data_IF_513705738685
#
_entry.id   IF_513705738685
#
_cell.length_a   1.000
_cell.length_b   1.000
_cell.length_c   1.000
_cell.angle_alpha   90.00
_cell.angle_beta   90.00
_cell.angle_gamma   90.00
#
_symmetry.space_group_name_H-M   'P 1'
#
loop_
_entity.id
_entity.type
_entity.pdbx_description
1 polymer ?
#
# COMPACT_ATOMS: atom_id res chain seq x y z
N UNK A 1 6.31 -24.09 -31.34
CA UNK A 1 5.00 -24.18 -30.72
C UNK A 1 4.27 -23.10 -30.10
N UNK A 2 2.85 -23.41 -30.01
CA UNK A 2 1.52 -22.45 -29.23
C UNK A 2 1.96 -22.05 -27.93
N UNK A 3 1.92 -21.00 -27.41
CA UNK A 3 1.66 -20.61 -26.07
C UNK A 3 0.57 -20.15 -26.03
N UNK A 4 -0.26 -20.21 -24.70
CA UNK A 4 -1.36 -19.59 -24.56
C UNK A 4 -1.44 -18.86 -23.09
N UNK A 5 -1.97 -17.59 -23.18
CA UNK A 5 -2.40 -17.02 -21.71
C UNK A 5 -4.19 -16.58 -21.79
N UNK A 6 -4.66 -17.36 -20.59
CA UNK A 6 -6.07 -16.99 -20.10
C UNK A 6 -5.97 -15.72 -19.48
N UNK A 7 -6.95 -14.89 -20.04
CA UNK A 7 -7.29 -13.36 -19.23
C UNK A 7 -8.95 -13.63 -18.69
N UNK A 8 -8.39 -13.39 -17.34
CA UNK A 8 -10.19 -13.18 -17.18
C UNK A 8 -10.96 -12.13 -17.46
N UNK A 9 -12.68 -12.06 -17.56
CA UNK A 9 -13.27 -10.81 -17.89
C UNK A 9 -12.96 -9.60 -17.19
N UNK A 10 -12.30 -8.57 -17.51
CA UNK A 10 -12.43 -7.21 -17.17
C UNK A 10 -11.68 -6.15 -18.14
N UNK A 11 -12.00 -5.28 -18.20
CA UNK A 11 -11.63 -4.63 -19.28
C UNK A 11 -10.62 -3.58 -18.99
N UNK A 12 -9.57 -3.78 -18.42
CA UNK A 12 -8.06 -3.32 -17.96
C UNK A 12 -6.56 -3.68 -18.85
N UNK A 13 -5.81 -2.67 -18.93
CA UNK A 13 -4.66 -2.82 -19.18
C UNK A 13 -4.03 -4.26 -18.47
N UNK A 14 -2.72 -5.47 -19.02
CA UNK A 14 -2.35 -6.06 -18.69
C UNK A 14 -0.65 -5.51 -18.94
N UNK A 15 0.08 -6.25 -18.21
CA UNK A 15 1.41 -6.12 -18.81
C UNK A 15 1.84 -8.20 -19.05
N UNK A 16 2.13 -8.02 -20.05
CA UNK A 16 2.46 -8.93 -20.98
C UNK A 16 3.44 -9.38 -21.55
N UNK A 17 4.11 -10.76 -21.64
CA UNK A 17 5.39 -11.12 -22.60
C UNK A 17 5.59 -12.12 -23.12
N UNK A 18 5.43 -12.10 -24.40
CA UNK A 18 5.33 -13.20 -25.25
C UNK A 18 6.80 -14.28 -25.28
N UNK A 19 6.65 -15.68 -24.70
CA UNK A 19 7.76 -16.30 -23.99
C UNK A 19 8.19 -17.20 -25.66
N UNK A 20 7.90 -16.95 -26.85
CA UNK A 20 8.30 -17.52 -28.40
C UNK A 20 8.31 -16.30 -28.93
N UNK A 21 9.31 -16.32 -30.37
CA UNK A 21 9.71 -15.89 -30.70
C UNK A 21 8.83 -16.10 -32.06
N UNK A 22 8.06 -14.94 -32.63
CA UNK A 22 7.09 -15.87 -33.94
C UNK A 22 7.85 -15.03 -35.19
N UNK A 23 7.57 -16.33 -36.27
CA UNK A 23 7.51 -16.18 -38.22
C UNK A 23 6.36 -14.98 -38.30
N UNK A 24 5.00 -15.07 -37.44
CA UNK A 24 3.99 -14.40 -38.33
C UNK A 24 3.71 -12.94 -37.08
N UNK A 25 2.68 -12.32 -37.58
CA UNK A 25 2.98 -11.18 -36.84
C UNK A 25 1.89 -11.00 -35.71
N UNK A 26 1.53 -10.59 -35.15
CA UNK A 26 1.09 -9.41 -33.78
C UNK A 26 -0.42 -9.70 -34.21
N UNK A 27 -0.74 -9.27 -35.06
CA UNK A 27 -2.22 -9.51 -36.08
C UNK A 27 -2.85 -10.87 -36.19
N UNK A 28 -1.73 -11.71 -36.44
CA UNK A 28 -1.84 -13.10 -36.88
C UNK A 28 -1.84 -13.83 -35.25
N UNK A 29 -1.45 -13.91 -34.23
CA UNK A 29 -1.86 -14.74 -33.15
C UNK A 29 -2.26 -13.71 -32.28
N UNK A 30 -2.18 -12.47 -31.19
CA UNK A 30 -3.01 -12.18 -30.04
C UNK A 30 -4.27 -11.37 -30.82
N UNK A 31 -4.54 -11.05 -32.45
CA UNK A 31 -5.77 -10.46 -32.74
C UNK A 31 -6.56 -11.78 -33.54
N UNK A 32 -5.98 -12.84 -33.65
CA UNK A 32 -6.50 -14.32 -34.39
C UNK A 32 -6.47 -13.46 -35.63
N UNK A 33 -5.74 -12.78 -36.12
CA UNK A 33 -6.19 -12.21 -37.55
C UNK A 33 -7.59 -12.29 -38.06
N UNK A 34 -8.38 -11.57 -37.25
CA UNK A 34 -9.75 -10.90 -37.44
C UNK A 34 -10.48 -12.11 -37.21
N UNK A 35 -10.02 -13.30 -36.70
CA UNK A 35 -11.15 -14.63 -36.21
C UNK A 35 -12.17 -13.56 -35.24
N UNK A 36 -13.67 -14.89 -35.75
CA UNK A 36 -14.55 -14.30 -34.66
C UNK A 36 -14.71 -15.62 -33.77
N UNK A 37 -14.10 -16.60 -33.03
CA UNK A 37 -14.20 -17.74 -32.06
C UNK A 37 -14.46 -16.98 -31.22
N UNK A 38 -15.25 -17.30 -30.25
CA UNK A 38 -15.67 -16.93 -28.78
C UNK A 38 -14.43 -17.33 -27.98
N UNK A 39 -13.86 -16.53 -26.79
CA UNK A 39 -13.19 -17.11 -26.02
C UNK A 39 -11.62 -16.81 -26.53
N UNK A 40 -11.27 -16.20 -28.05
CA UNK A 40 -9.67 -16.37 -28.62
C UNK A 40 -9.54 -14.48 -29.08
N UNK A 41 -8.24 -14.46 -28.69
CA UNK A 41 -7.67 -13.20 -29.47
C UNK A 41 -8.25 -12.12 -28.74
N UNK A 42 -8.03 -11.05 -28.93
CA UNK A 42 -8.68 -9.77 -28.74
C UNK A 42 -8.13 -8.45 -29.44
N UNK A 43 -9.10 -7.54 -29.31
CA UNK A 43 -9.18 -6.01 -30.52
C UNK A 43 -8.08 -5.69 -29.68
N UNK A 44 -7.17 -5.31 -30.68
CA UNK A 44 -5.82 -4.00 -30.55
C UNK A 44 -6.05 -3.11 -31.66
N UNK A 45 -5.95 -2.03 -31.11
CA UNK A 45 -6.45 -0.29 -31.72
C UNK A 45 -5.44 -0.03 -32.00
N UNK A 46 -5.07 1.04 -32.60
CA UNK A 46 -4.08 2.03 -32.93
C UNK A 46 -4.42 3.27 -34.34
N UNK A 47 -3.12 3.92 -34.25
CA UNK A 47 -3.55 4.94 -35.40
C UNK A 47 -3.11 4.31 -36.76
N UNK A 48 -4.02 4.96 -37.80
CA UNK A 48 -4.36 4.15 -39.47
C UNK A 48 -4.71 2.86 -39.38
N UNK A 49 -5.10 2.72 -37.88
CA UNK A 49 -6.43 1.56 -38.05
C UNK A 49 -5.89 0.06 -38.78
N UNK A 50 -6.76 -0.43 -39.90
CA UNK A 50 -6.23 -1.55 -40.83
C UNK A 50 -5.48 -1.58 -41.25
N UNK A 51 -4.41 -0.31 -42.00
CA UNK A 51 -3.88 -0.21 -42.86
C UNK A 51 -2.11 -0.73 -42.03
N UNK A 52 -2.09 -0.69 -40.34
CA UNK A 52 -0.97 -1.15 -39.71
C UNK A 52 -1.87 -2.20 -39.10
N UNK A 53 -2.65 -2.87 -39.01
CA UNK A 53 -2.99 -4.19 -38.71
C UNK A 53 -3.85 -4.17 -37.30
N UNK A 54 -4.51 -2.97 -37.42
CA UNK A 54 -4.97 -2.56 -36.06
C UNK A 54 -6.73 -3.15 -36.00
N UNK A 55 -7.66 -3.21 -35.40
CA UNK A 55 -8.66 -3.17 -35.31
C UNK A 55 -9.15 -1.45 -35.26
N UNK A 56 -10.19 -1.54 -36.61
CA UNK A 56 -10.77 0.13 -36.27
C UNK A 56 -11.71 0.17 -35.25
N UNK A 57 -11.58 1.72 -34.61
CA UNK A 57 -12.68 2.34 -34.29
C UNK A 57 -12.35 4.10 -34.23
N UNK A 58 -13.67 4.40 -34.07
CA UNK A 58 -14.14 5.76 -34.23
C UNK A 58 -12.80 6.92 -33.77
N UNK A 59 -12.38 6.42 -32.52
CA UNK A 59 -10.80 7.25 -32.50
C UNK A 59 -9.80 6.88 -32.56
N UNK A 60 -9.47 5.23 -33.16
CA UNK A 60 -8.34 4.99 -33.00
C UNK A 60 -6.88 4.84 -32.49
N UNK A 61 -7.86 5.04 -30.79
CA UNK A 61 -6.48 5.31 -29.45
C UNK A 61 -6.05 3.91 -29.55
N UNK A 62 -4.55 4.10 -29.37
CA UNK A 62 -3.41 3.08 -29.26
C UNK A 62 -3.81 2.05 -27.80
N UNK A 63 -4.23 0.73 -28.57
CA UNK A 63 -4.60 -0.05 -26.85
C UNK A 63 -3.17 -0.68 -26.48
N UNK A 64 -1.94 -0.91 -27.11
CA UNK A 64 -0.43 -1.43 -27.32
C UNK A 64 0.56 -0.60 -27.36
N UNK A 65 1.22 -1.02 -25.76
CA UNK A 65 2.61 0.08 -25.78
C UNK A 65 2.98 -1.06 -25.34
N UNK A 66 4.59 -0.40 -25.99
CA UNK A 66 6.02 -0.61 -25.47
C UNK A 66 6.56 0.18 -24.14
N UNK A 67 7.42 0.05 -23.29
CA UNK A 67 8.10 0.95 -22.95
C UNK A 67 9.63 1.26 -23.32
N UNK A 68 9.68 2.38 -23.78
CA UNK A 68 11.48 2.49 -24.09
C UNK A 68 12.16 2.83 -22.81
N UNK A 69 12.72 1.47 -22.24
CA UNK A 69 13.74 1.51 -21.29
C UNK A 69 14.77 2.47 -20.83
N UNK A 70 15.06 3.58 -22.26
CA UNK A 70 16.56 4.14 -22.52
C UNK A 70 15.90 6.00 -22.17
N UNK A 71 13.98 5.84 -22.79
CA UNK A 71 13.81 7.39 -22.43
C UNK A 71 13.12 7.42 -21.29
N UNK A 72 12.62 6.30 -20.76
CA UNK A 72 11.88 6.29 -19.39
C UNK A 72 10.32 5.93 -19.99
N UNK A 73 9.74 6.36 -20.91
CA UNK A 73 8.54 6.77 -21.54
C UNK A 73 7.79 5.08 -22.66
N UNK A 74 6.37 5.87 -22.05
CA UNK A 74 5.62 4.67 -22.87
C UNK A 74 5.57 5.31 -24.45
N UNK A 75 5.62 4.14 -24.93
CA UNK A 75 5.12 4.40 -26.86
C UNK A 75 4.07 3.61 -27.57
N UNK A 76 3.30 4.28 -28.33
CA UNK A 76 2.07 3.24 -28.95
C UNK A 76 2.45 2.15 -29.59
N UNK A 77 2.53 1.33 -29.88
CA UNK A 77 2.96 0.15 -31.15
C UNK A 77 2.21 0.72 -32.29
N UNK A 78 3.48 0.78 -33.11
CA UNK A 78 3.09 1.56 -34.69
C UNK A 78 2.34 0.76 -35.68
N UNK A 79 2.56 -0.79 -35.27
CA UNK A 79 1.91 -1.43 -36.42
C UNK A 79 1.78 -3.06 -35.84
N UNK A 80 1.08 -3.64 -35.81
CA UNK A 80 0.35 -5.05 -35.68
C UNK A 80 1.08 -6.02 -36.58
N UNK A 81 1.76 -6.14 -37.65
CA UNK A 81 2.03 -6.29 -38.74
C UNK A 81 3.56 -7.06 -38.59
N UNK A 82 4.12 -6.22 -37.70
CA UNK A 82 5.55 -6.82 -36.70
C UNK A 82 5.60 -7.76 -36.21
N UNK A 83 5.98 -9.02 -35.88
CA UNK A 83 6.28 -10.20 -35.06
C UNK A 83 6.86 -10.21 -33.80
N UNK A 84 6.51 -11.29 -32.63
CA UNK A 84 6.99 -11.08 -31.51
C UNK A 84 8.29 -11.08 -31.78
N UNK A 85 9.24 -10.99 -30.12
CA UNK A 85 10.41 -11.31 -29.88
C UNK A 85 10.25 -11.85 -28.16
N UNK A 86 10.63 -13.22 -27.98
CA UNK A 86 10.07 -13.73 -26.47
C UNK A 86 11.06 -12.67 -25.79
N UNK A 87 10.55 -12.14 -24.46
CA UNK A 87 10.62 -11.50 -23.65
C UNK A 87 10.38 -10.16 -23.73
N UNK A 88 9.94 -9.12 -24.82
CA UNK A 88 9.90 -8.48 -24.92
C UNK A 88 8.38 -7.95 -24.55
N UNK A 89 8.33 -7.11 -23.56
CA UNK A 89 7.23 -6.58 -22.58
C UNK A 89 6.76 -5.84 -23.52
N UNK A 90 4.73 -5.82 -23.12
CA UNK A 90 3.87 -4.97 -23.46
C UNK A 90 2.87 -4.88 -22.89
N UNK A 91 2.44 -3.48 -22.64
CA UNK A 91 1.33 -2.75 -21.93
C UNK A 91 -0.45 -3.17 -23.03
N UNK A 92 -0.92 -3.91 -23.01
CA UNK A 92 -1.91 -4.16 -23.52
C UNK A 92 -3.78 -3.68 -23.07
N UNK A 93 -4.06 -3.06 -23.72
CA UNK A 93 -5.57 -3.01 -23.05
C UNK A 93 -6.62 -4.06 -23.72
N UNK A 94 -6.90 -5.07 -23.02
CA UNK A 94 -7.74 -6.26 -23.17
C UNK A 94 -9.27 -5.60 -22.59
N UNK A 95 -9.78 -5.96 -23.33
CA UNK A 95 -11.56 -5.72 -23.49
C UNK A 95 -12.15 -6.94 -23.11
N UNK A 96 -11.88 -7.98 -23.48
CA UNK A 96 -12.17 -9.30 -24.00
C UNK A 96 -11.89 -9.84 -25.23
N UNK A 97 -12.90 -11.16 -25.56
CA UNK A 97 -12.72 -11.61 -27.26
C UNK A 97 -12.91 -10.90 -28.41
N UNK A 98 -12.76 -11.39 -29.30
CA UNK A 98 -12.96 -10.72 -30.46
C UNK A 98 -14.33 -10.58 -31.30
N UNK A 99 -15.55 -11.20 -29.83
CA UNK A 99 -16.61 -10.75 -29.97
C UNK A 99 -16.79 -9.41 -29.45
N UNK A 100 -16.20 -8.81 -28.72
CA UNK A 100 -16.57 -7.56 -27.93
C UNK A 100 -17.21 -6.80 -29.37
N UNK A 101 -17.95 -5.28 -28.89
CA UNK A 101 -18.60 -4.63 -29.95
C UNK A 101 -17.35 -3.21 -29.24
N UNK A 102 -16.73 -3.35 -30.59
CA UNK A 102 -16.24 -1.80 -30.24
C UNK A 102 -16.64 -0.64 -30.70
N UNK A 103 -18.07 -0.41 -31.30
CA UNK A 103 -18.60 0.82 -31.03
C UNK A 103 -18.77 1.29 -29.99
N UNK A 104 -18.96 0.59 -28.99
CA UNK A 104 -18.99 2.04 -27.71
C UNK A 104 -17.38 1.41 -26.71
N UNK A 105 -17.36 2.07 -26.01
CA UNK A 105 -16.10 2.14 -25.14
C UNK A 105 -16.19 1.16 -23.69
N UNK A 106 -17.56 1.00 -23.36
CA UNK A 106 -17.98 0.61 -22.44
C UNK A 106 -18.70 -0.74 -22.55
N UNK A 107 -18.15 -1.63 -23.56
CA UNK A 107 -18.75 -3.42 -23.38
C UNK A 107 -18.45 -3.64 -22.30
N UNK A 108 -19.77 -4.85 -21.73
CA UNK A 108 -19.46 -5.88 -20.96
C UNK A 108 -18.45 -6.57 -21.79
N UNK A 109 -16.86 -7.17 -20.27
CA UNK A 109 -15.58 -7.56 -20.49
C UNK A 109 -15.92 -9.14 -20.71
N UNK A 110 -15.33 -9.82 -21.90
CA UNK A 110 -15.32 -11.62 -21.59
C UNK A 110 -13.99 -11.73 -21.21
N UNK A 111 -14.33 -13.10 -20.89
CA UNK A 111 -12.81 -13.60 -20.92
C UNK A 111 -12.28 -13.93 -21.80
N UNK A 112 -10.98 -14.15 -22.55
CA UNK A 112 -10.36 -14.52 -24.01
C UNK A 112 -8.61 -15.50 -23.26
N UNK A 113 -8.54 -16.42 -24.65
CA UNK A 113 -7.04 -16.58 -24.26
C UNK A 113 -6.37 -15.94 -25.47
N UNK A 114 -5.07 -15.34 -25.29
CA UNK A 114 -4.36 -14.93 -26.05
C UNK A 114 -3.01 -15.76 -26.56
N UNK A 115 -3.08 -16.07 -27.69
CA UNK A 115 -1.84 -16.93 -28.34
C UNK A 115 -1.06 -16.53 -29.39
N UNK A 116 0.00 -17.34 -29.50
CA UNK A 116 1.47 -16.86 -29.95
C UNK A 116 2.13 -18.32 -30.33
N UNK A 117 2.40 -18.24 -31.76
CA UNK A 117 2.94 -19.59 -32.56
C UNK A 117 4.18 -18.73 -32.68
N UNK A 118 4.97 -20.42 -32.48
CA UNK A 118 6.37 -19.70 -32.35
C UNK A 118 7.91 -20.50 -32.03
N UNK A 119 8.93 -19.96 -32.17
CA UNK A 119 10.24 -20.86 -30.90
C UNK A 119 10.24 -20.10 -29.73
N UNK A 120 9.95 -21.25 -28.85
CA UNK A 120 10.46 -20.85 -27.61
C UNK A 120 11.90 -20.15 -27.14
N UNK A 121 12.01 -19.35 -26.28
CA UNK A 121 13.13 -18.96 -25.87
C UNK A 121 13.99 -19.67 -25.15
N UNK A 122 15.14 -19.91 -25.55
CA UNK A 122 15.94 -21.21 -24.72
C UNK A 122 17.22 -19.87 -23.90
N UNK A 123 18.04 -20.69 -23.17
CA UNK A 123 19.52 -19.88 -22.82
C UNK A 123 19.25 -18.59 -22.14
N UNK A 124 20.28 -17.53 -21.97
CA UNK A 124 20.11 -16.36 -21.31
C UNK A 124 19.62 -15.54 -22.36
N UNK A 125 18.62 -14.67 -21.40
CA UNK A 125 17.78 -13.53 -21.86
C UNK A 125 19.05 -12.12 -21.06
N UNK A 126 19.08 -10.99 -22.28
CA UNK A 126 19.58 -10.08 -21.04
C UNK A 126 18.75 -8.50 -21.72
N UNK A 127 17.86 -7.77 -21.22
CA UNK A 127 17.21 -7.17 -21.50
C UNK A 127 17.95 -5.88 -21.47
N UNK A 128 17.64 -4.91 -22.12
CA UNK A 128 17.68 -3.11 -22.56
C UNK A 128 17.29 -2.57 -21.12
N UNK A 129 18.46 -1.68 -20.45
CA UNK A 129 17.55 -1.12 -19.31
C UNK A 129 17.81 0.30 -19.29
N UNK A 130 16.79 0.79 -18.22
CA UNK A 130 17.62 1.95 -18.28
C UNK A 130 18.63 2.52 -17.56
N UNK A 131 19.39 3.61 -17.57
CA UNK A 131 20.96 3.40 -17.04
C UNK A 131 20.64 4.90 -16.41
N UNK A 132 19.51 6.09 -16.40
CA UNK A 132 19.83 6.65 -15.47
C UNK A 132 19.62 6.03 -13.68
N UNK A 133 20.23 6.89 -12.59
CA UNK A 133 20.37 6.53 -11.38
C UNK A 133 18.83 6.59 -10.92
N UNK A 134 18.24 5.23 -10.47
CA UNK A 134 17.17 4.81 -9.37
C UNK A 134 16.01 5.35 -11.32
N UNK A 135 16.22 4.85 -12.17
CA UNK A 135 15.41 4.82 -13.51
C UNK A 135 14.69 3.54 -13.55
N UNK A 136 13.46 3.41 -13.91
CA UNK A 136 13.00 2.10 -14.24
C UNK A 136 13.26 1.42 -15.69
N UNK A 137 12.73 0.27 -15.57
CA UNK A 137 13.46 -1.00 -17.16
C UNK A 137 11.82 -1.56 -16.62
N UNK A 138 10.81 -1.58 -17.75
CA UNK A 138 10.34 -2.82 -18.38
C UNK A 138 10.93 -3.95 -18.68
N UNK A 139 10.30 -5.07 -17.60
CA UNK A 139 11.40 -6.36 -18.57
C UNK A 139 9.91 -7.59 -18.16
N UNK A 140 10.28 -8.10 -19.31
CA UNK A 140 9.14 -9.30 -19.69
C UNK A 140 10.01 -11.20 -19.38
N UNK A 141 9.14 -11.64 -18.85
CA UNK A 141 9.54 -13.17 -18.74
C UNK A 141 9.84 -13.57 -19.85
N UNK A 142 10.84 -14.07 -20.28
CA UNK A 142 11.30 -14.72 -21.65
C UNK A 142 11.14 -16.07 -22.01
N UNK A 143 10.77 -16.99 -20.85
CA UNK A 143 10.96 -18.09 -20.94
C UNK A 143 8.68 -18.92 -20.46
N UNK A 144 8.89 -19.79 -20.94
CA UNK A 144 7.31 -20.36 -21.04
C UNK A 144 7.17 -21.41 -19.61
N UNK A 145 8.36 -21.02 -18.34
CA UNK A 145 8.31 -21.23 -17.09
C UNK A 145 8.17 -19.76 -16.05
N UNK A 146 7.85 -20.31 -14.92
CA UNK A 146 7.97 -18.77 -13.78
C UNK A 146 9.22 -18.88 -13.84
N UNK A 147 9.93 -17.84 -13.68
CA UNK A 147 10.80 -17.40 -13.31
C UNK A 147 10.64 -16.20 -11.87
N UNK A 148 12.02 -16.93 -11.28
CA UNK A 148 12.05 -15.97 -9.60
C UNK A 148 12.97 -14.99 -9.93
N UNK A 149 12.18 -13.69 -9.94
CA UNK A 149 12.63 -12.69 -9.95
C UNK A 149 13.56 -11.65 -8.95
N UNK A 150 13.13 -12.40 -7.65
CA UNK A 150 14.17 -12.44 -6.39
C UNK A 150 15.83 -12.96 -6.77
N UNK A 151 15.52 -14.01 -7.58
CA UNK A 151 17.23 -14.44 -7.97
C UNK A 151 17.85 -13.79 -8.97
N UNK A 152 17.05 -13.14 -10.15
CA UNK A 152 17.66 -12.44 -10.80
C UNK A 152 18.03 -10.77 -10.77
N UNK A 153 17.40 -10.39 -9.80
CA UNK A 153 17.84 -9.02 -8.87
C UNK A 153 19.06 -9.66 -8.29
N UNK A 154 19.01 -10.36 -7.60
CA UNK A 154 20.19 -11.03 -6.64
C UNK A 154 21.58 -10.99 -7.46
N UNK A 155 21.26 -11.90 -8.57
CA UNK A 155 22.68 -11.69 -9.69
C UNK A 155 23.16 -10.47 -10.39
N UNK A 156 21.70 -9.72 -10.22
CA UNK A 156 22.20 -8.08 -11.53
C UNK A 156 23.38 -7.31 -10.75
N UNK A 157 23.76 -6.58 -11.44
CA UNK A 157 24.67 -5.30 -11.22
C UNK A 157 23.85 -4.12 -10.86
N UNK A 158 24.10 -3.46 -9.51
CA UNK A 158 23.79 -1.86 -9.87
C UNK A 158 21.94 -1.73 -9.70
N UNK A 159 21.57 -2.76 -9.83
CA UNK A 159 19.84 -2.70 -9.60
C UNK A 159 19.45 -3.30 -8.41
N UNK A 160 17.92 -2.23 -7.98
CA UNK A 160 17.55 -2.16 -6.83
C UNK A 160 17.05 -4.20 -6.41
N UNK A 161 17.29 -4.81 -5.38
CA UNK A 161 17.32 -5.96 -5.37
C UNK A 161 15.97 -6.40 -4.26
N UNK A 162 15.70 -5.16 -3.81
CA UNK A 162 14.75 -5.14 -2.86
C UNK A 162 12.94 -4.88 -3.37
N UNK A 163 12.67 -4.55 -4.50
CA UNK A 163 11.47 -4.27 -4.70
C UNK A 163 11.00 -4.56 -6.58
N UNK A 164 10.07 -4.67 -6.68
CA UNK A 164 9.46 -5.14 -8.21
C UNK A 164 8.19 -4.25 -8.49
N UNK A 165 7.52 -4.04 -9.61
CA UNK A 165 6.06 -3.24 -9.58
C UNK A 165 5.57 -4.34 -10.88
N UNK A 166 4.57 -4.78 -10.33
CA UNK A 166 3.68 -5.43 -11.14
C UNK A 166 2.51 -4.70 -11.40
N UNK A 167 1.73 -4.90 -12.15
CA UNK A 167 0.17 -4.54 -12.54
C UNK A 167 -0.79 -5.29 -12.28
N UNK A 168 -1.51 -5.23 -11.72
CA UNK A 168 -2.49 -5.71 -10.82
C UNK A 168 -3.93 -5.19 -12.08
N UNK A 169 -4.80 -5.77 -12.87
CA UNK A 169 -5.89 -5.48 -13.73
C UNK A 169 -6.77 -5.64 -12.96
N UNK A 170 -7.07 -6.16 -11.89
CA UNK A 170 -8.00 -6.06 -10.77
C UNK A 170 -8.45 -4.41 -9.81
N UNK A 171 -7.38 -3.92 -9.60
CA UNK A 171 -7.18 -2.43 -8.89
C UNK A 171 -8.07 -1.76 -9.92
N UNK A 172 -8.71 -0.79 -9.59
CA UNK A 172 -9.20 0.24 -10.31
C UNK A 172 -9.72 0.10 -11.04
N UNK A 173 -10.58 1.19 -12.60
CA UNK A 173 -11.00 0.76 -13.36
C UNK A 173 -10.20 0.06 -14.47
N UNK A 174 -8.74 0.83 -14.38
CA UNK A 174 -7.74 0.21 -15.93
C UNK A 174 -6.59 -0.49 -15.43
N UNK A 175 -6.81 -0.83 -13.99
CA UNK A 175 -5.95 -1.47 -13.34
C UNK A 175 -4.41 -0.74 -12.43
N UNK A 176 -4.18 -1.34 -11.94
CA UNK A 176 -2.80 -0.59 -10.99
C UNK A 176 -1.59 -0.91 -10.84
N UNK A 177 -0.72 -0.14 -10.34
CA UNK A 177 0.85 -0.58 -9.78
C UNK A 177 0.47 -1.68 -8.11
N UNK A 178 1.22 -2.47 -8.87
CA UNK A 178 0.99 -3.18 -7.14
C UNK A 178 2.90 -3.55 -7.07
N UNK A 179 3.42 -3.02 -5.80
CA UNK A 179 4.47 -2.72 -5.35
C UNK A 179 5.09 -4.18 -4.45
N UNK A 180 6.01 -4.83 -4.66
CA UNK A 180 6.15 -6.26 -3.92
C UNK A 180 7.49 -6.21 -3.55
N UNK A 181 7.64 -5.70 -1.90
CA UNK A 181 9.31 -6.04 -0.98
C UNK A 181 9.26 -7.76 -1.46
N UNK A 182 10.31 -7.67 -1.96
CA UNK A 182 11.16 -9.03 -2.51
C UNK A 182 12.05 -9.51 -1.25
N UNK A 183 12.23 -8.44 -0.01
CA UNK A 183 12.77 -8.95 1.15
C UNK A 183 11.80 -9.49 2.21
N UNK A 184 10.69 -9.26 2.09
CA UNK A 184 9.78 -9.40 3.27
C UNK A 184 8.63 -10.09 2.66
N UNK A 185 8.32 -10.15 1.37
CA UNK A 185 7.27 -10.44 0.89
C UNK A 185 6.03 -10.12 1.15
N UNK A 186 5.94 -8.58 1.02
CA UNK A 186 4.80 -7.53 1.05
C UNK A 186 4.54 -6.73 0.16
N UNK A 187 3.34 -6.73 -0.28
CA UNK A 187 2.72 -5.43 -1.13
C UNK A 187 1.87 -4.53 -0.52
N UNK A 188 2.05 -3.17 -1.36
CA UNK A 188 1.71 -2.04 -0.85
C UNK A 188 0.25 -1.90 -0.67
N UNK A 189 -0.36 -2.87 -1.52
CA UNK A 189 -2.47 -3.25 -2.09
C UNK A 189 -2.23 -4.51 -1.14
N UNK A 190 -3.54 -4.84 -0.94
CA UNK A 190 -3.42 -6.96 -0.25
C UNK A 190 -3.38 -7.23 -2.01
N UNK A 191 -2.67 -8.18 -2.10
CA UNK A 191 -2.42 -8.93 -3.19
C UNK A 191 -1.72 -10.05 -3.02
N UNK A 192 -1.96 -11.18 -4.01
CA UNK A 192 -1.47 -12.16 -4.19
C UNK A 192 -0.20 -12.29 -4.84
N UNK A 193 0.58 -10.87 -5.66
CA UNK A 193 1.87 -11.43 -6.61
C UNK A 193 3.08 -11.74 -5.16
N UNK A 194 3.57 -12.58 -5.62
CA UNK A 194 5.05 -12.79 -5.17
C UNK A 194 6.56 -12.53 -6.31
N UNK A 195 7.52 -13.35 -5.88
CA UNK A 195 8.70 -13.33 -6.60
C UNK A 195 8.65 -13.98 -7.51
N UNK A 196 7.48 -14.71 -8.16
CA UNK A 196 7.53 -15.67 -9.34
C UNK A 196 6.87 -14.71 -10.17
N UNK A 197 7.24 -14.57 -11.17
CA UNK A 197 6.74 -14.00 -12.50
C UNK A 197 6.87 -14.88 -13.30
N UNK A 198 5.12 -14.88 -13.72
CA UNK A 198 4.11 -16.20 -14.44
C UNK A 198 5.02 -15.83 -16.23
N UNK A 199 4.53 -17.42 -16.67
CA UNK A 199 4.77 -17.22 -17.81
C UNK A 199 4.18 -16.33 -18.73
N UNK A 200 4.67 -15.60 -19.60
CA UNK A 200 3.26 -14.05 -20.64
C UNK A 200 3.69 -12.98 -19.50
N UNK A 201 4.10 -12.76 -18.34
CA UNK A 201 4.01 -11.76 -17.64
C UNK A 201 5.04 -11.23 -17.52
N UNK A 202 4.81 -9.86 -17.36
CA UNK A 202 6.43 -8.19 -16.99
C UNK A 202 5.97 -7.39 -15.87
N UNK A 203 7.38 -6.78 -16.05
CA UNK A 203 7.41 -6.29 -14.55
C UNK A 203 8.23 -4.63 -14.66
N UNK A 204 8.06 -3.90 -13.85
CA UNK A 204 8.96 -2.92 -13.73
C UNK A 204 10.17 -3.75 -12.34
N UNK A 205 11.33 -3.27 -12.82
CA UNK A 205 12.80 -3.39 -12.25
C UNK A 205 13.30 -1.82 -12.19
N UNK A 206 14.19 -1.65 -11.38
CA UNK A 206 14.39 -0.46 -10.78
C UNK A 206 16.01 -0.57 -10.42
N UNK A 207 16.70 0.12 -11.47
CA UNK A 207 18.03 0.75 -11.22
C UNK A 207 18.30 0.98 -9.99
N UNK A 208 19.35 0.42 -9.22
CA UNK A 208 20.01 1.17 -8.00
C UNK A 208 20.10 2.86 -7.71
N UNK A 209 20.24 3.81 -7.02
CA UNK A 209 21.04 5.20 -7.49
C UNK A 209 22.24 5.29 -7.45
N UNK A 210 22.81 4.67 -8.83
CA UNK A 210 24.13 4.90 -8.56
C UNK A 210 24.38 5.50 -10.05
N UNK A 211 25.36 5.98 -10.68
CA UNK A 211 25.79 6.38 -11.70
C UNK A 211 26.46 5.11 -12.64
N UNK A 212 26.74 4.22 -12.13
CA UNK A 212 27.12 2.99 -12.15
C UNK A 212 26.81 2.19 -13.46
N UNK A 213 26.74 1.58 -14.68
CA UNK A 213 26.16 0.90 -15.45
C UNK A 213 25.43 -0.44 -15.04
N UNK A 214 23.79 -0.21 -15.37
CA UNK A 214 23.30 -1.81 -14.79
C UNK A 214 23.18 -2.92 -15.69
N UNK A 215 23.18 -3.70 -14.90
CA UNK A 215 22.75 -5.05 -16.18
C UNK A 215 22.30 -6.18 -15.26
N UNK A 216 21.02 -7.04 -16.12
CA UNK A 216 20.34 -7.95 -16.18
C UNK A 216 20.35 -9.08 -16.79
N UNK A 217 20.40 -10.22 -16.38
CA UNK A 217 20.17 -11.41 -17.32
C UNK A 217 19.74 -12.70 -16.59
N UNK A 218 18.64 -12.74 -17.53
CA UNK A 218 17.43 -13.88 -16.58
C UNK A 218 18.14 -15.17 -17.67
N UNK A 219 18.17 -16.36 -16.98
CA UNK A 219 19.33 -17.58 -17.28
C UNK A 219 18.17 -18.72 -16.58
N UNK A 220 18.36 -19.58 -17.24
CA UNK A 220 17.78 -20.94 -16.96
C UNK A 220 17.33 -21.43 -16.12
N UNK A 221 18.91 -21.35 -15.05
CA UNK A 221 18.99 -21.31 -13.43
C UNK A 221 18.15 -20.64 -12.86
N UNK A 222 17.26 -19.67 -13.53
CA UNK A 222 16.35 -18.55 -12.57
C UNK A 222 14.74 -19.47 -12.93
N UNK A 223 14.43 -19.92 -13.78
CA UNK A 223 13.12 -20.88 -13.93
C UNK A 223 12.94 -21.41 -12.52
N UNK A 224 11.66 -21.61 -11.79
CA UNK A 224 11.37 -21.98 -10.82
C UNK A 224 10.11 -23.20 -10.79
N UNK A 225 10.15 -24.02 -10.46
CA UNK A 225 9.14 -24.63 -10.47
C UNK A 225 7.58 -24.51 -9.69
N UNK A 226 8.23 -23.78 -8.93
CA UNK A 226 7.07 -23.23 -7.39
C UNK A 226 5.93 -22.79 -8.38
N UNK A 227 4.61 -23.11 -8.30
CA UNK A 227 3.46 -22.80 -8.46
C UNK A 227 3.58 -21.28 -7.99
N UNK A 228 3.72 -19.95 -8.52
CA UNK A 228 3.77 -18.71 -7.80
C UNK A 228 1.91 -18.62 -7.86
N UNK A 229 0.98 -19.07 -8.04
CA UNK A 229 -0.51 -18.71 -8.51
C UNK A 229 -1.42 -19.30 -7.67
N UNK A 230 -1.02 -19.85 -6.59
CA UNK A 230 -1.74 -20.38 -6.01
C UNK A 230 -2.03 -19.59 -4.45
N UNK A 231 -2.86 -19.52 -3.82
CA UNK A 231 -2.87 -18.30 -2.69
C UNK A 231 -2.43 -19.83 -1.40
N UNK A 232 -1.12 -20.49 -1.61
CA UNK A 232 -0.87 -21.01 -0.98
C UNK A 232 -0.09 -20.91 -0.02
N UNK A 233 -0.35 -20.69 1.45
CA UNK A 233 0.26 -20.60 2.85
C UNK A 233 1.67 -19.63 2.90
N UNK A 234 1.54 -18.20 3.19
CA UNK A 234 2.28 -17.63 3.78
C UNK A 234 3.07 -18.42 4.60
N UNK A 235 4.30 -18.47 4.39
CA UNK A 235 5.11 -19.17 5.57
C UNK A 235 5.65 -17.57 6.06
N UNK A 236 4.39 -17.49 7.29
CA UNK A 236 4.61 -16.20 7.91
C UNK A 236 6.20 -16.95 8.38
N UNK A 237 7.47 -16.00 8.20
CA UNK A 237 8.61 -15.93 8.69
C UNK A 237 8.56 -14.97 9.51
N UNK A 238 8.49 -15.20 11.25
CA UNK A 238 8.15 -13.83 11.97
C UNK A 238 8.75 -12.76 11.45
N UNK A 239 8.10 -11.98 11.01
CA UNK A 239 8.49 -10.51 10.26
C UNK A 239 8.76 -10.31 11.51
N UNK A 240 10.13 -9.96 11.69
CA UNK A 240 10.66 -8.75 13.04
C UNK A 240 10.00 -7.15 12.28
N UNK A 241 9.19 -7.40 11.83
CA UNK A 241 8.65 -5.67 11.60
C UNK A 241 7.08 -5.49 12.03
N UNK A 242 6.65 -4.12 12.46
CA UNK A 242 5.24 -3.96 12.12
C UNK A 242 5.19 -3.64 11.22
N UNK A 243 3.58 -3.68 10.80
CA UNK A 243 2.85 -3.59 9.17
C UNK A 243 1.55 -2.90 9.85
N UNK A 244 1.81 -1.73 8.69
CA UNK A 244 0.66 -0.61 8.72
C UNK A 244 0.21 -0.57 7.17
N UNK A 245 -0.69 -1.36 6.47
CA UNK A 245 -1.18 -1.10 5.25
C UNK A 245 -2.79 -0.48 5.18
N UNK A 246 -2.32 0.80 4.67
CA UNK A 246 -3.43 1.69 4.03
C UNK A 246 -4.14 1.01 3.02
N UNK A 247 -5.29 1.27 2.84
CA UNK A 247 -5.93 0.35 1.29
C UNK A 247 -7.16 1.24 1.33
N UNK A 248 -6.95 1.54 0.21
CA UNK A 248 -8.56 2.67 -0.36
C UNK A 248 -9.33 1.62 -0.71
N UNK A 249 -10.42 2.49 -0.45
CA UNK A 249 -11.79 1.37 -1.05
C UNK A 249 -12.35 2.33 -1.63
N UNK A 250 -13.14 1.45 -2.81
CA UNK A 250 -14.41 2.24 -3.52
C UNK A 250 -15.56 1.80 -3.30
N UNK A 251 -16.65 2.26 -3.03
CA UNK A 251 -18.22 1.10 -3.25
C UNK A 251 -18.58 1.26 -4.39
N UNK A 252 -18.40 0.30 -5.55
CA UNK A 252 -18.70 -0.18 -6.90
C UNK A 252 -20.23 -1.44 -6.64
N UNK A 253 -21.10 -1.06 -6.91
CA UNK A 253 -22.38 -1.82 -6.86
C UNK A 253 -22.50 -2.54 -5.68
N UNK A 254 -22.80 -1.67 -4.46
CA UNK A 254 -22.75 -1.79 -3.30
C UNK A 254 -21.85 -2.47 -2.43
N UNK A 255 -20.92 -3.11 -2.86
CA UNK A 255 -19.64 -3.45 -1.90
C UNK A 255 -18.07 -2.60 -2.40
N UNK A 256 -17.91 -2.90 -1.18
CA UNK A 256 -16.20 -2.22 -1.05
C UNK A 256 -15.15 -3.10 -1.98
N UNK A 257 -14.40 -2.23 -2.40
CA UNK A 257 -13.92 -2.96 -3.17
C UNK A 257 -12.26 -2.45 -2.80
N UNK A 258 -11.80 -3.08 -2.93
CA UNK A 258 -9.94 -2.16 -2.83
C UNK A 258 -9.71 -1.78 -3.91
N UNK A 259 -9.14 -0.56 -3.88
CA UNK A 259 -8.93 -0.10 -5.24
C UNK A 259 -7.26 0.50 -5.45
N UNK A 260 -6.66 0.56 -4.33
CA UNK A 260 -5.34 1.60 -4.21
C UNK A 260 -4.80 0.99 -2.74
N UNK A 261 -3.42 0.86 -2.48
CA UNK A 261 -3.21 1.36 -0.84
C UNK A 261 -1.54 1.70 -1.12
N UNK A 262 -1.37 2.02 0.29
CA UNK A 262 0.43 1.82 0.49
C UNK A 262 0.50 1.45 1.99
N UNK A 263 1.44 0.38 2.17
CA UNK A 263 2.68 0.53 3.03
C UNK A 263 3.57 0.97 3.85
N UNK A 264 3.25 0.97 5.33
CA UNK A 264 4.23 1.10 6.11
C UNK A 264 4.55 0.19 7.21
N UNK A 265 6.29 -0.19 6.98
CA UNK A 265 6.98 -1.46 7.81
C UNK A 265 7.65 -0.30 8.74
N UNK A 266 7.88 -1.09 9.88
CA UNK A 266 8.15 -0.23 11.32
C UNK A 266 9.01 -1.10 11.65
N UNK A 267 10.72 -0.50 11.66
CA UNK A 267 11.75 -1.42 12.60
C UNK A 267 12.67 -0.43 12.96
N UNK A 268 13.47 -0.61 14.10
CA UNK A 268 14.31 -0.11 14.44
C UNK A 268 15.41 0.53 13.63
N UNK A 269 15.75 -0.23 12.47
CA UNK A 269 16.91 0.20 11.72
C UNK A 269 16.25 0.63 10.85
N UNK A 270 15.27 0.96 10.31
CA UNK A 270 14.99 1.56 9.22
C UNK A 270 14.94 3.17 9.62
N UNK A 271 14.94 4.21 8.96
CA UNK A 271 14.63 5.12 8.76
C UNK A 271 13.96 6.19 8.35
N UNK A 272 13.63 7.45 9.33
CA UNK A 272 12.44 8.84 8.84
C UNK A 272 13.27 8.94 7.29
N UNK A 273 14.24 9.15 7.21
CA UNK A 273 14.67 9.95 5.46
C UNK A 273 14.12 8.73 4.78
N UNK A 274 14.04 8.91 3.10
CA UNK A 274 14.12 8.39 2.20
C UNK A 274 15.24 7.61 2.22
N UNK A 275 15.11 6.09 1.64
CA UNK A 275 16.34 5.40 2.28
C UNK A 275 16.35 3.98 0.39
N UNK A 276 17.23 3.44 0.45
CA UNK A 276 17.04 1.99 -0.33
C UNK A 276 15.94 1.32 -0.20
N UNK A 277 15.67 0.66 0.86
CA UNK A 277 14.32 0.22 1.63
C UNK A 277 13.04 0.37 1.04
N UNK A 278 13.09 1.96 1.46
CA UNK A 278 11.89 2.71 0.67
C UNK A 278 11.28 2.15 -0.87
N UNK A 279 10.38 1.61 -1.31
CA UNK A 279 9.59 1.82 -2.87
C UNK A 279 8.75 3.21 -3.16
N UNK A 280 9.39 3.59 -4.12
CA UNK A 280 9.09 4.62 -4.69
C UNK A 280 7.61 4.70 -5.10
N UNK A 281 6.65 5.57 -4.90
CA UNK A 281 5.11 5.47 -6.19
C UNK A 281 5.74 5.08 -7.59
N UNK A 282 4.82 4.40 -8.31
CA UNK A 282 4.46 4.57 -9.49
C UNK A 282 3.27 5.11 -9.96
N UNK A 283 2.96 5.93 -9.91
CA UNK A 283 1.82 6.87 -10.83
C UNK A 283 1.06 5.94 -11.71
N UNK A 284 -0.34 5.48 -10.86
CA UNK A 284 -1.86 4.79 -11.77
C UNK A 284 -2.04 5.87 -12.87
N UNK A 285 -2.97 5.16 -13.49
CA UNK A 285 -3.99 5.72 -14.20
C UNK A 285 -5.36 6.67 -14.15
N UNK A 286 -5.95 5.50 -12.98
CA UNK A 286 -6.92 6.28 -11.76
C UNK A 286 -6.46 6.80 -10.12
N UNK A 287 -7.19 6.22 -9.44
CA UNK A 287 -6.64 7.00 -8.24
C UNK A 287 -5.42 6.24 -7.88
N UNK A 288 -4.68 7.06 -7.35
CA UNK A 288 -3.67 6.94 -6.54
C UNK A 288 -3.51 7.44 -4.79
N UNK A 289 -3.10 6.61 -4.18
CA UNK A 289 -2.19 6.72 -2.92
C UNK A 289 -1.05 6.55 -2.87
N UNK A 290 -0.32 7.35 -1.68
CA UNK A 290 0.98 7.34 -1.54
C UNK A 290 1.06 7.51 -0.29
N UNK A 291 2.29 6.99 0.63
CA UNK A 291 2.85 7.86 1.91
C UNK A 291 3.80 8.79 0.96
N UNK A 292 4.03 10.43 1.90
CA UNK A 292 4.49 11.17 1.66
C UNK A 292 5.77 11.26 2.33
N UNK A 293 7.36 11.37 2.36
CA UNK A 293 8.48 11.38 3.38
C UNK A 293 9.52 12.10 2.38
N UNK A 294 9.66 13.49 2.98
CA UNK A 294 10.84 14.27 1.90
C UNK A 294 10.55 14.73 0.58
N UNK A 295 9.08 15.30 0.46
CA UNK A 295 8.59 15.12 -0.68
C UNK A 295 8.84 14.32 -1.70
N UNK A 296 8.93 12.93 -1.39
CA UNK A 296 8.49 11.93 -2.17
C UNK A 296 7.50 11.04 -1.99
N UNK A 297 6.81 10.49 -3.17
CA UNK A 297 5.86 9.50 -2.90
C UNK A 297 6.24 8.29 -2.51
N UNK A 298 5.75 7.78 -1.70
CA UNK A 298 5.96 6.20 -1.25
C UNK A 298 4.93 5.47 -1.56
N UNK A 299 4.91 4.17 -2.14
CA UNK A 299 3.94 3.13 -2.09
C UNK A 299 4.47 2.45 -0.91
N UNK A 300 5.75 1.80 -0.58
CA UNK A 300 6.39 1.19 0.83
C UNK A 300 7.27 2.13 1.39
N UNK A 301 6.58 2.30 2.79
CA UNK A 301 7.67 3.33 3.66
C UNK A 301 8.32 2.46 4.76
N UNK A 302 9.55 2.40 4.72
CA UNK A 302 10.13 1.65 6.02
C UNK A 302 10.73 2.81 6.94
N UNK A 303 10.55 2.87 7.91
CA UNK A 303 10.53 3.64 8.96
C UNK A 303 10.69 3.10 10.18
N UNK A 304 11.55 3.85 11.49
CA UNK A 304 12.37 3.15 12.64
C UNK A 304 10.61 3.40 13.32
N UNK A 305 10.63 2.62 14.55
CA UNK A 305 9.22 2.54 15.54
C UNK A 305 8.62 4.41 15.34
N UNK A 306 7.73 4.92 15.80
CA UNK A 306 7.42 6.14 15.76
C UNK A 306 7.22 6.76 17.37
N UNK A 307 8.04 7.70 17.29
CA UNK A 307 7.43 8.59 18.19
C UNK A 307 6.28 9.58 18.67
N UNK A 308 5.52 9.91 19.35
CA UNK A 308 4.37 11.03 19.75
C UNK A 308 4.71 12.21 18.15
N UNK A 309 5.73 12.97 18.06
CA UNK A 309 5.85 14.15 16.99
C UNK A 309 5.57 13.16 15.55
N UNK A 310 6.13 12.24 15.10
CA UNK A 310 5.80 11.57 13.71
C UNK A 310 4.73 11.50 13.34
N UNK A 311 4.71 11.68 11.78
CA UNK A 311 3.81 11.50 11.29
C UNK A 311 3.72 11.26 9.75
N UNK A 312 3.26 10.43 9.04
CA UNK A 312 2.84 9.49 7.94
C UNK A 312 1.99 10.52 7.16
N UNK A 313 1.62 11.28 6.03
CA UNK A 313 1.32 12.01 5.33
C UNK A 313 0.71 10.96 4.30
N UNK A 314 -0.60 11.06 4.39
CA UNK A 314 -1.65 9.95 2.99
C UNK A 314 -1.42 11.18 1.80
N UNK A 315 -0.72 10.94 0.64
CA UNK A 315 -1.18 11.81 -0.90
C UNK A 315 -2.69 10.86 -1.01
N UNK A 316 -3.67 11.71 -1.87
CA UNK A 316 -4.55 11.14 -2.60
C UNK A 316 -4.80 11.95 -4.00
N UNK A 317 -4.68 11.13 -4.97
CA UNK A 317 -4.63 11.45 -6.24
C UNK A 317 -5.59 11.15 -7.21
N UNK A 318 -6.18 11.97 -8.26
CA UNK A 318 -7.53 11.71 -9.49
C UNK A 318 -8.61 10.75 -8.56
N UNK A 319 -9.28 10.96 -7.95
CA UNK A 319 -10.07 10.70 -6.74
C UNK A 319 -11.41 10.49 -8.90
N UNK A 320 -11.71 9.29 -8.39
CA UNK A 320 -13.10 9.14 -9.55
C UNK A 320 -14.12 9.01 -8.37
N UNK A 321 -14.67 8.12 -7.51
CA UNK A 321 -15.97 8.38 -6.69
C UNK A 321 -16.05 9.31 -6.10
N UNK A 322 -17.29 9.30 -5.46
CA UNK A 322 -17.85 10.00 -4.46
C UNK A 322 -17.71 10.04 -3.03
N UNK A 323 -17.93 8.11 -3.11
CA UNK A 323 -17.75 7.55 -1.55
C UNK A 323 -16.19 6.67 -1.41
N UNK A 324 -15.44 6.93 -0.57
CA UNK A 324 -14.44 6.03 -0.23
C UNK A 324 -14.87 5.73 1.16
N UNK A 325 -13.70 4.61 1.31
CA UNK A 325 -13.29 4.17 2.88
C UNK A 325 -11.88 3.78 2.86
N UNK A 326 -11.35 4.11 3.54
CA UNK A 326 -10.20 3.56 4.25
C UNK A 326 -10.34 2.51 4.66
N UNK A 327 -9.74 0.81 4.87
CA UNK A 327 -9.30 0.04 5.48
C UNK A 327 -7.87 -0.31 6.16
N UNK A 328 -7.64 -0.60 6.85
CA UNK A 328 -6.33 -0.76 7.86
C UNK A 328 -6.12 -2.03 7.85
N UNK A 329 -4.87 -2.47 7.47
CA UNK A 329 -4.30 -3.78 8.37
C UNK A 329 -2.85 -3.17 9.38
N UNK A 330 -3.49 -4.10 10.29
CA UNK A 330 -2.00 -3.80 11.18
C UNK A 330 -1.79 -5.13 11.82
N UNK A 331 -0.31 -5.32 11.71
CA UNK A 331 -0.05 -6.43 12.10
C UNK A 331 1.82 -6.45 12.64
N UNK A 332 1.97 -7.26 14.12
CA UNK A 332 2.90 -7.14 14.81
C UNK A 332 3.77 -6.00 14.77
N UNK A 333 2.66 -4.96 15.23
CA UNK A 333 3.13 -3.18 15.18
C UNK A 333 3.41 -3.49 17.03
N UNK A 334 4.37 -2.81 17.31
CA UNK A 334 4.73 -2.38 18.94
C UNK A 334 5.12 -1.27 19.26
N UNK A 335 4.32 -0.13 18.33
CA UNK A 335 5.24 1.41 18.49
C UNK A 335 4.04 1.74 18.90
N UNK A 336 3.77 3.38 18.98
CA UNK A 336 2.90 4.35 19.45
C UNK A 336 1.45 4.36 18.66
N UNK A 337 0.31 4.30 19.25
CA UNK A 337 -0.78 3.94 18.69
C UNK A 337 -1.11 4.56 17.36
N UNK A 338 -1.54 4.34 16.43
CA UNK A 338 -1.29 5.17 15.24
C UNK A 338 -3.02 5.48 15.09
N UNK A 339 -2.79 6.53 14.66
CA UNK A 339 -4.48 7.12 14.12
C UNK A 339 -4.60 7.61 12.82
N UNK A 340 -5.45 7.75 12.56
CA UNK A 340 -6.07 8.40 11.46
C UNK A 340 -6.34 10.26 11.64
N UNK A 341 -5.66 10.73 11.07
CA UNK A 341 -6.40 11.98 11.81
C UNK A 341 -6.45 12.40 10.32
N UNK A 342 -7.98 13.02 10.79
CA UNK A 342 -8.77 13.78 9.56
C UNK A 342 -8.31 15.29 9.50
N UNK A 343 -7.56 16.13 9.03
CA UNK A 343 -7.32 17.43 9.05
C UNK A 343 -8.49 18.36 8.24
N UNK A 344 -9.25 17.59 7.41
CA UNK A 344 -10.29 18.33 6.93
C UNK A 344 -11.68 18.45 8.39
N UNK A 345 -12.27 17.69 9.04
CA UNK A 345 -13.15 17.23 10.34
C UNK A 345 -12.08 17.37 11.27
N UNK A 346 -11.16 17.68 11.34
CA UNK A 346 -10.17 17.67 12.49
C UNK A 346 -10.52 16.27 13.38
N UNK A 347 -10.65 15.72 12.90
CA UNK A 347 -11.32 14.15 14.04
C UNK A 347 -9.69 12.83 13.90
N UNK A 348 -9.93 12.02 14.95
CA UNK A 348 -8.82 11.31 15.19
C UNK A 348 -9.09 10.11 15.38
N UNK A 349 -9.01 9.18 14.35
CA UNK A 349 -9.49 7.87 14.83
C UNK A 349 -8.75 6.66 14.54
N UNK A 350 -8.84 5.84 15.98
CA UNK A 350 -7.66 4.99 16.04
C UNK A 350 -7.44 4.17 15.10
N UNK A 351 -6.30 3.32 14.85
CA UNK A 351 -6.32 2.75 13.39
C UNK A 351 -6.06 1.27 14.16
N UNK A 352 -7.05 0.36 14.03
CA UNK A 352 -6.71 -1.10 14.58
C UNK A 352 -7.04 -2.30 13.50
N UNK A 353 -6.29 -3.00 13.57
CA UNK A 353 -6.57 -4.08 12.21
C UNK A 353 -7.59 -4.41 12.04
N UNK A 354 -8.16 -4.36 10.61
CA UNK A 354 -9.54 -4.56 10.10
C UNK A 354 -10.07 -3.18 9.87
N UNK A 355 -9.67 -2.09 10.92
CA UNK A 355 -11.14 -0.81 11.01
C UNK A 355 -10.89 -0.26 9.59
N UNK A 356 -12.18 0.39 9.56
CA UNK A 356 -12.59 1.44 8.59
C UNK A 356 -12.76 2.76 8.54
N UNK A 357 -12.43 3.44 7.62
CA UNK A 357 -13.44 4.65 7.97
C UNK A 357 -13.96 5.32 7.00
N UNK A 358 -14.85 5.69 6.24
CA UNK A 358 -15.41 6.00 5.19
C UNK A 358 -15.00 7.78 5.17
N UNK A 359 -15.56 8.36 4.10
CA UNK A 359 -15.34 9.64 3.90
C UNK A 359 -15.73 9.89 2.19
N UNK A 360 -16.37 10.91 2.13
CA UNK A 360 -16.68 11.60 0.60
C UNK A 360 -15.28 12.28 0.21
N UNK A 361 -14.73 12.07 -1.05
CA UNK A 361 -14.26 12.70 -1.70
C UNK A 361 -14.94 14.40 -2.09
N UNK A 362 -13.56 15.20 -1.70
CA UNK A 362 -13.72 16.46 -1.83
C UNK A 362 -12.34 17.38 -3.07
N UNK A 363 -12.58 18.13 -2.87
CA UNK A 363 -11.72 18.47 -4.31
C UNK A 363 -10.30 19.04 -3.26
N UNK A 364 -10.22 19.26 -1.98
CA UNK A 364 -8.93 19.45 -1.00
C UNK A 364 -8.61 17.94 -0.38
N UNK A 365 -8.41 16.79 -1.20
CA UNK A 365 -8.42 15.61 -0.17
C UNK A 365 -7.07 14.97 -0.75
N UNK A 366 -6.68 15.96 -1.54
CA UNK A 366 -4.77 15.56 -1.50
C UNK A 366 -4.29 15.69 -0.36
N UNK A 367 -4.03 15.98 0.29
CA UNK A 367 -3.03 16.40 1.73
C UNK A 367 -4.66 16.17 3.47
N UNK A 368 -5.69 15.60 2.57
CA UNK A 368 -6.76 15.90 3.74
C UNK A 368 -6.21 14.61 5.02
N UNK A 369 -5.58 13.88 4.75
CA UNK A 369 -5.37 12.53 5.63
C UNK A 369 -3.74 12.48 6.08
N UNK A 370 -3.73 11.64 7.21
CA UNK A 370 -2.20 11.55 7.57
C UNK A 370 -2.65 10.74 9.20
N UNK A 371 -1.46 9.53 8.83
CA UNK A 371 -1.26 8.81 10.18
C UNK A 371 -0.57 9.42 11.11
N UNK A 372 -0.59 9.48 12.28
CA UNK A 372 -0.38 10.29 13.93
C UNK A 372 -0.11 9.05 14.72
N UNK A 373 0.83 9.36 15.72
CA UNK A 373 1.05 8.29 16.42
C UNK A 373 0.93 9.02 17.89
N UNK A 374 0.02 8.86 18.76
CA UNK A 374 0.21 8.70 20.13
C UNK A 374 0.49 8.20 21.36
N UNK A 375 0.82 8.66 22.42
CA UNK A 375 0.88 7.71 23.51
C UNK A 375 -0.54 7.14 24.01
N UNK A 376 -0.35 6.20 24.62
CA UNK A 376 -1.50 4.95 25.03
C UNK A 376 -2.26 5.86 25.98
N UNK A 377 -1.61 7.05 26.85
CA UNK A 377 -2.04 7.39 28.01
C UNK A 377 -2.95 8.36 27.37
N UNK A 378 -3.59 8.56 26.44
CA UNK A 378 -5.16 9.51 26.30
C UNK A 378 -6.13 8.91 25.85
N UNK A 379 -6.21 7.40 26.58
CA UNK A 379 -7.43 6.84 26.20
C UNK A 379 -8.24 7.22 27.47
N UNK A 380 -9.26 7.43 27.23
CA UNK A 380 -10.43 7.85 27.99
C UNK A 380 -10.92 6.31 29.06
N UNK A 381 -10.32 5.39 28.82
CA UNK A 381 -10.62 3.97 29.65
C UNK A 381 -9.91 3.95 30.61
N UNK A 382 -8.87 4.81 30.57
CA UNK A 382 -7.90 5.11 31.75
C UNK A 382 -8.42 6.04 32.57
N UNK A 383 -9.80 7.04 32.39
CA UNK A 383 -10.79 7.25 33.27
C UNK A 383 -11.30 6.20 34.07
N UNK A 384 -11.46 4.74 33.45
CA UNK A 384 -12.58 4.09 34.88
C UNK A 384 -11.77 3.49 35.62
N UNK A 385 -10.41 3.68 35.66
CA UNK A 385 -9.33 3.72 36.74
C UNK A 385 -8.47 4.54 37.18
N UNK A 386 -8.75 5.71 37.14
CA UNK A 386 -8.59 6.94 37.66
C UNK A 386 -8.87 6.79 39.28
N UNK A 387 -7.61 7.41 40.10
CA UNK A 387 -8.08 7.99 41.00
C UNK A 387 -9.32 9.17 41.49
N UNK A 388 -10.56 8.28 41.91
CA UNK A 388 -11.35 9.58 42.34
C UNK A 388 -11.50 10.05 43.44
N UNK A 389 -11.56 11.76 43.55
CA UNK A 389 -11.70 12.10 44.80
C UNK A 389 -13.48 12.22 45.36
N UNK A 390 -13.49 12.21 46.22
CA UNK A 390 -15.17 12.91 46.52
C UNK A 390 -15.43 13.13 48.26
N UNK A 391 -15.72 13.76 48.58
CA UNK A 391 -16.97 14.74 47.70
C UNK A 391 -15.75 15.98 47.65
N UNK A 392 -16.22 16.16 45.79
CA UNK A 392 -15.47 17.72 45.26
C UNK A 392 -16.82 17.94 44.53
N UNK A 393 -17.31 19.53 45.00
CA UNK A 393 -17.06 20.19 46.18
C UNK A 393 -17.49 19.55 47.48
N UNK A 394 -16.20 20.00 48.33
CA UNK A 394 -16.65 19.59 49.83
C UNK A 394 -16.62 21.09 50.62
N UNK A 395 -17.11 20.52 52.01
CA UNK A 395 -17.59 21.84 52.61
C UNK A 395 -16.12 22.12 53.79
N UNK A 396 -15.85 23.15 54.12
CA UNK A 396 -14.51 23.51 54.73
C UNK A 396 -14.40 22.61 56.10
N UNK A 397 -13.34 21.93 56.49
CA UNK A 397 -13.45 21.45 57.27
C UNK A 397 -14.36 19.76 57.36
N UNK A 398 -14.58 19.33 56.11
CA UNK A 398 -14.68 17.97 56.21
C UNK A 398 -13.27 17.05 55.41
N UNK A 399 -13.28 15.76 55.74
CA UNK A 399 -12.81 15.13 55.03
C UNK A 399 -12.56 14.24 53.53
N UNK A 400 -11.86 14.48 52.76
CA UNK A 400 -12.09 13.40 51.45
C UNK A 400 -11.65 12.14 51.04
N UNK A 401 -12.40 11.25 50.36
CA UNK A 401 -11.91 9.99 49.78
C UNK A 401 -11.10 10.02 48.62
N UNK A 402 -9.70 9.64 48.35
CA UNK A 402 -9.46 8.53 47.03
C UNK A 402 -9.72 7.40 46.67
N UNK A 403 -10.27 7.24 45.78
CA UNK A 403 -11.32 5.84 45.81
C UNK A 403 -9.95 5.55 44.23
N UNK A 404 -9.51 4.05 44.54
CA UNK A 404 -9.09 3.77 43.75
C UNK A 404 -7.26 3.05 43.72
N UNK A 405 -7.01 3.89 45.11
CA UNK A 405 -6.12 3.37 45.39
C UNK A 405 -6.07 3.47 47.28
N UNK A 406 -5.47 1.94 47.40
CA UNK A 406 -5.23 1.69 49.17
C UNK A 406 -3.72 2.47 49.79
N UNK A 407 -2.56 2.16 49.11
CA UNK A 407 -1.69 2.64 49.39
C UNK A 407 -0.93 3.81 48.53
N UNK A 408 -1.41 4.82 48.69
CA UNK A 408 -0.24 5.77 48.23
C UNK A 408 0.04 7.13 49.16
N UNK A 409 1.09 7.84 48.63
CA UNK A 409 1.53 9.39 49.45
C UNK A 409 0.25 10.28 48.92
N UNK A 410 -0.57 10.71 49.58
CA UNK A 410 -1.59 11.97 49.59
C UNK A 410 -0.67 13.27 50.15
N UNK A 411 -0.16 14.04 49.21
CA UNK A 411 -0.40 15.64 49.39
C UNK A 411 -1.41 16.79 49.18
N UNK A 412 -1.23 17.72 49.92
CA UNK A 412 -2.11 18.59 49.15
C UNK A 412 -1.63 20.44 49.45
N UNK A 413 -2.15 21.18 48.53
CA UNK A 413 -1.64 22.07 48.35
C UNK A 413 -2.61 22.84 48.13
N UNK A 414 -2.44 24.78 48.92
CA UNK A 414 -3.43 25.54 48.01
C UNK A 414 -2.82 26.29 47.00
N UNK A 415 -3.64 27.55 45.84
CA UNK A 415 -3.42 27.88 44.52
C UNK A 415 -2.06 28.64 44.79
N UNK A 416 -1.42 29.46 45.87
CA UNK A 416 -0.19 29.80 46.16
C UNK A 416 1.03 28.55 46.63
N UNK A 417 1.30 27.27 46.02
CA UNK A 417 2.04 26.15 46.57
C UNK A 417 2.05 25.55 47.90
N UNK A 418 1.50 26.19 48.80
CA UNK A 418 1.71 26.04 50.31
C UNK A 418 1.12 24.60 50.61
N UNK A 419 2.12 23.77 51.21
CA UNK A 419 1.49 22.55 51.60
C UNK A 419 0.22 22.77 52.76
N UNK A 420 -0.57 22.06 52.86
CA UNK A 420 -1.59 22.44 53.65
C UNK A 420 -1.56 20.48 54.10
N UNK A 421 -1.80 20.71 55.52
CA UNK A 421 -1.08 19.22 56.55
C UNK A 421 -2.21 18.65 56.58
N UNK A 422 -2.30 17.09 56.14
CA UNK A 422 -3.58 16.18 56.28
C UNK A 422 -3.15 14.85 56.71
N UNK A 423 -4.18 13.84 57.60
CA UNK A 423 -4.30 13.15 57.99
C UNK A 423 -4.12 11.84 56.95
N UNK A 424 -4.28 10.58 56.82
CA UNK A 424 -4.41 10.02 55.38
C UNK A 424 -4.84 8.43 56.58
N UNK A 425 -5.80 7.91 56.54
CA UNK A 425 -6.06 6.88 56.97
C UNK A 425 -6.87 5.59 55.70
N UNK A 426 -5.99 4.55 55.99
CA UNK A 426 -6.75 3.64 54.56
C UNK A 426 -7.93 2.94 55.23
N UNK A 427 -9.46 3.14 53.93
CA UNK A 427 -10.40 2.66 54.90
C UNK A 427 -11.35 1.98 53.39
N UNK A 428 -11.31 0.67 53.67
CA UNK A 428 -11.78 -0.08 53.18
C UNK A 428 -11.06 0.20 51.71
N UNK A 429 -11.58 0.48 50.41
CA UNK A 429 -11.18 0.28 48.79
C UNK A 429 -10.61 2.03 48.40
N UNK A 430 -10.39 2.54 49.35
CA UNK A 430 -10.11 4.35 49.69
C UNK A 430 -9.08 4.73 50.64
N UNK A 431 -8.63 5.75 50.61
CA UNK A 431 -7.69 6.34 51.44
C UNK A 431 -8.83 7.89 52.31
N UNK A 432 -8.87 8.03 53.20
CA UNK A 432 -9.49 8.74 53.90
C UNK A 432 -8.14 10.10 54.06
N UNK A 433 -8.80 11.13 53.68
CA UNK A 433 -7.60 11.99 53.92
C UNK A 433 -8.25 13.20 54.45
N UNK A 434 -7.85 14.09 55.36
CA UNK A 434 -8.38 14.79 56.51
C UNK A 434 -7.48 15.84 57.03
N UNK A 435 -7.86 17.22 56.88
CA UNK A 435 -7.38 18.38 56.59
C UNK A 435 -7.09 18.61 58.29
N UNK A 436 -5.78 18.85 58.60
CA UNK A 436 -5.70 18.97 60.73
C UNK A 436 -5.76 20.39 60.70
N UNK A 437 -6.58 21.61 59.61
CA UNK A 437 -6.68 22.67 59.81
C UNK A 437 -7.54 22.66 59.16
N UNK A 438 -8.87 23.55 59.44
CA UNK A 438 -9.97 24.19 58.95
C UNK A 438 -9.38 25.18 57.08
N UNK A 439 -10.08 24.54 56.43
CA UNK A 439 -9.79 25.50 55.20
C UNK A 439 -10.74 26.25 54.50
N UNK A 440 -10.20 27.58 53.85
CA UNK A 440 -10.80 28.71 53.55
C UNK A 440 -11.56 27.71 52.36
N UNK A 441 -12.69 28.49 51.55
CA UNK A 441 -13.14 28.66 50.60
C UNK A 441 -12.14 28.45 49.16
N UNK A 442 -11.77 27.40 48.66
CA UNK A 442 -11.01 27.94 47.33
C UNK A 442 -10.55 26.53 46.83
N UNK A 443 -9.76 26.66 45.71
CA UNK A 443 -8.89 25.55 44.91
C UNK A 443 -7.80 24.51 45.55
N UNK A 444 -7.93 23.68 45.88
CA UNK A 444 -6.41 22.89 46.59
C UNK A 444 -5.96 22.14 45.21
N UNK A 445 -4.74 22.13 45.60
CA UNK A 445 -4.22 20.36 44.60
C UNK A 445 -4.17 19.65 45.26
N UNK A 446 -4.53 18.41 45.18
CA UNK A 446 -4.25 16.78 45.85
C UNK A 446 -3.30 16.65 44.98
N UNK A 447 -2.27 16.12 45.41
CA UNK A 447 -1.39 15.48 44.60
C UNK A 447 -0.90 13.98 45.19
N UNK A 448 -1.49 12.89 44.40
CA UNK A 448 -1.75 11.24 44.51
C UNK A 448 -0.39 10.72 44.23
N UNK A 449 0.54 9.90 44.79
CA UNK A 449 1.62 9.23 44.97
C UNK A 449 1.84 7.76 44.83
N UNK A 450 1.85 6.99 43.64
CA UNK A 450 1.45 5.47 44.06
C UNK A 450 2.70 5.03 43.69
N UNK A 451 2.81 3.59 44.35
CA UNK A 451 4.49 2.99 43.15
C UNK A 451 4.83 3.34 41.78
N UNK A 452 3.35 3.40 40.90
CA UNK A 452 3.16 2.95 39.27
C UNK A 452 3.45 4.61 39.15
N UNK A 453 2.71 5.65 39.79
CA UNK A 453 2.09 6.84 39.21
C UNK A 453 1.49 7.87 40.64
N UNK A 454 2.23 9.02 39.76
CA UNK A 454 1.65 10.37 39.87
C UNK A 454 0.59 11.19 39.73
N UNK A 455 -0.57 11.43 40.22
CA UNK A 455 -1.61 12.16 39.44
C UNK A 455 -2.13 13.42 40.22
N UNK A 456 -2.34 14.28 39.90
CA UNK A 456 -2.80 15.67 40.81
C UNK A 456 -4.35 16.03 40.53
N UNK A 457 -5.02 16.24 41.52
CA UNK A 457 -6.45 15.92 41.11
C UNK A 457 -7.17 17.85 41.99
N UNK A 458 -7.72 18.48 40.98
CA UNK A 458 -8.57 19.19 41.74
C UNK A 458 -9.20 18.92 42.71
N UNK A 459 -9.24 20.10 43.84
CA UNK A 459 -9.93 19.81 44.91
C UNK A 459 -10.57 20.89 44.93
N UNK A 460 -12.11 21.53 45.52
CA UNK A 460 -13.46 22.11 45.51
C UNK A 460 -13.13 22.20 47.64
N UNK A 461 -13.13 23.29 47.86
CA UNK A 461 -13.72 23.52 49.35
C UNK A 461 -14.53 24.88 49.11
#
# INVERSE_FOLDING_TARGET
VTTERYIPAKRAFRFLSPSVTTSTSIKLNWQENEGTTAGLGTHITGVDGATNGFDTTATNNPSLYTFNNTSGAWEAVTSTLTNFTAGTPYRLMVRGDRLINLSTNTPTATETVLRATGTLKTGNFSPTLNQAAGGFSFVGNPYQAPVNIKTVLDAATYMNTGVVYYWDPTLNARGGYVTLDLTNNNTNVTSNFNQYLQPGQAVFVKKANTPSAASVTITESHKSVANGAAGVFRTTSPNDYGLLRVNLQANTNNQWQTIEGSLALFNDNFSWNVTSEDATKMSNLDEEVSFVQNNTSLAIACVSLPSVTSELPIQLNNLRHSNYQWQFELANYQGERPYLYDTQNNTYTEITNGATVPFTATTAAANRFKIVFQPSALNADDFTHGLVLYPNPAKAGDSFYVQGSTAAEVTVYNVLGQHIPVQVKSQGNALQVTPTQTLSQGIYLVTVRTEVKTQHIKWIV
#
